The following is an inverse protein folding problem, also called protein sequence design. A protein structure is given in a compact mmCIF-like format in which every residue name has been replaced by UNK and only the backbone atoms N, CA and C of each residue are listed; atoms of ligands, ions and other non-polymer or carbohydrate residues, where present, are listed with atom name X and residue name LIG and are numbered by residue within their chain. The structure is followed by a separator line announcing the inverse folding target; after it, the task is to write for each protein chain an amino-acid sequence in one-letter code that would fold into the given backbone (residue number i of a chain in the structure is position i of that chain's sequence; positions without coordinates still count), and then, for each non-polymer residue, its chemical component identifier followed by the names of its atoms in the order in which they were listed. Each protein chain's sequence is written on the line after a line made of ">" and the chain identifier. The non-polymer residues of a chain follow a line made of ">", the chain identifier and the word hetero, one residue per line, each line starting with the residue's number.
data_IF_480991767355
#
_entry.id   IF_480991767355
#
_cell.length_a   1.000
_cell.length_b   1.000
_cell.length_c   1.000
_cell.angle_alpha   90.00
_cell.angle_beta   90.00
_cell.angle_gamma   90.00
#
_symmetry.space_group_name_H-M   'P 1'
#
loop_
_entity.id
_entity.type
_entity.pdbx_description
1 polymer ?
#
# COMPACT_ATOMS: atom_id res chain seq x y z
N UNK A 1 6.85 2.92 1.94
CA UNK A 1 5.48 3.20 1.16
C UNK A 1 4.91 3.98 2.30
N UNK A 2 5.30 4.35 3.05
CA UNK A 2 4.50 5.02 4.46
C UNK A 2 3.59 5.88 4.43
N UNK A 3 3.62 6.77 2.99
CA UNK A 3 2.35 7.80 2.92
C UNK A 3 0.96 7.13 2.32
N UNK A 4 1.33 5.92 2.41
CA UNK A 4 -0.44 4.67 2.33
C UNK A 4 -1.07 4.78 3.75
N UNK A 5 -0.59 5.21 4.81
CA UNK A 5 -1.01 4.88 5.72
C UNK A 5 -1.79 6.47 6.47
N UNK A 6 -2.85 6.46 6.78
CA UNK A 6 -3.81 7.75 7.19
C UNK A 6 -3.35 8.18 8.32
N UNK A 7 -3.75 9.93 8.24
CA UNK A 7 -3.32 10.39 9.79
C UNK A 7 -4.43 9.82 11.09
N UNK A 8 -5.48 9.13 10.37
CA UNK A 8 -6.76 8.53 11.60
C UNK A 8 -7.04 7.19 10.84
N UNK A 9 -7.46 6.23 11.53
CA UNK A 9 -8.34 5.56 11.37
C UNK A 9 -9.83 5.54 11.85
N UNK A 10 -10.69 5.45 10.96
CA UNK A 10 -12.73 5.23 10.90
C UNK A 10 -13.09 4.23 11.19
N UNK A 11 -13.28 4.18 12.46
CA UNK A 11 -13.93 3.00 12.82
C UNK A 11 -15.44 3.41 13.02
N UNK A 12 -16.14 2.13 12.29
CA UNK A 12 -17.76 2.30 11.51
C UNK A 12 -18.40 1.05 12.81
N UNK A 13 -19.50 1.86 12.44
CA UNK A 13 -20.47 1.02 13.55
C UNK A 13 -21.46 0.12 13.33
N UNK A 14 -20.96 -0.73 13.41
CA UNK A 14 -21.12 -2.60 12.91
C UNK A 14 -22.18 -2.99 13.48
N UNK A 15 -22.74 -2.55 14.42
CA UNK A 15 -23.97 -2.60 15.79
C UNK A 15 -25.48 -2.27 15.18
N UNK A 16 -25.78 -1.67 14.10
CA UNK A 16 -26.40 -1.06 13.51
C UNK A 16 -27.52 -1.87 12.33
N UNK A 17 -28.46 -2.02 12.29
CA UNK A 17 -29.63 -2.98 11.51
C UNK A 17 -28.66 -2.93 9.85
N UNK A 18 -27.44 -2.88 9.46
CA UNK A 18 -26.82 -2.41 8.14
C UNK A 18 -27.52 -3.56 7.51
N UNK A 19 -28.02 -3.30 6.12
CA UNK A 19 -27.88 -4.30 5.12
C UNK A 19 -27.08 -3.59 3.60
N UNK A 20 -26.27 -4.15 3.27
CA UNK A 20 -25.71 -3.68 2.10
C UNK A 20 -26.41 -3.37 0.68
N UNK A 21 -27.52 -3.51 0.38
CA UNK A 21 -28.62 -2.93 -0.47
C UNK A 21 -28.93 -1.82 -0.06
N UNK A 22 -28.52 -1.17 1.13
CA UNK A 22 -28.69 0.18 1.46
C UNK A 22 -27.48 0.86 0.37
N UNK A 23 -27.46 1.94 -0.64
CA UNK A 23 -26.96 2.47 -0.97
C UNK A 23 -25.84 3.43 0.02
N UNK A 24 -26.07 3.46 1.44
CA UNK A 24 -25.49 4.16 2.52
C UNK A 24 -24.32 3.55 2.90
N UNK A 25 -23.27 4.03 3.00
CA UNK A 25 -21.74 3.62 3.63
C UNK A 25 -22.24 3.06 4.92
N UNK A 26 -21.97 1.90 5.96
CA UNK A 26 -21.37 2.36 6.89
C UNK A 26 -21.28 3.53 7.94
N UNK A 27 -22.07 4.15 8.84
CA UNK A 27 -21.47 5.58 9.57
C UNK A 27 -20.62 5.28 10.23
N UNK A 28 -19.59 6.28 10.27
CA UNK A 28 -18.17 6.27 11.35
C UNK A 28 -18.95 6.13 12.88
N UNK A 29 -18.68 5.78 13.38
CA UNK A 29 -18.69 5.53 15.05
C UNK A 29 -17.71 6.47 15.92
N UNK A 30 -16.18 6.22 15.10
CA UNK A 30 -15.15 7.58 15.64
C UNK A 30 -13.90 7.18 15.08
N UNK A 31 -13.67 8.72 15.18
CA UNK A 31 -12.06 8.74 14.38
C UNK A 31 -11.03 8.91 15.75
N UNK A 32 -10.38 7.40 15.19
CA UNK A 32 -9.27 7.35 15.95
C UNK A 32 -8.04 7.67 15.31
N UNK A 33 -7.01 8.15 15.82
CA UNK A 33 -5.88 8.97 15.44
C UNK A 33 -4.71 7.79 15.35
N UNK A 34 -3.94 7.29 14.25
CA UNK A 34 -3.22 6.21 13.82
C UNK A 34 -2.16 6.34 15.08
N UNK A 35 -1.75 7.21 15.46
CA UNK A 35 -0.85 7.14 16.63
C UNK A 35 -1.26 6.00 17.63
N UNK A 36 -2.32 6.45 17.77
CA UNK A 36 -3.17 5.65 19.00
C UNK A 36 -3.03 3.74 18.89
N UNK A 37 -3.29 3.40 17.42
CA UNK A 37 -3.34 2.63 16.47
C UNK A 37 -2.34 1.64 16.09
N UNK A 38 -0.76 2.28 16.50
CA UNK A 38 0.54 1.96 16.60
C UNK A 38 1.43 1.11 18.12
N UNK A 39 2.08 0.03 17.54
CA UNK A 39 2.82 -0.07 18.60
C UNK A 39 2.29 -0.76 20.26
N UNK A 40 2.71 -0.90 20.68
CA UNK A 40 2.30 -1.62 22.54
C UNK A 40 0.89 -1.15 23.08
N UNK A 41 1.02 0.31 22.23
CA UNK A 41 -0.51 1.06 22.29
C UNK A 41 -1.50 1.03 21.63
N UNK A 42 -1.28 0.58 20.01
CA UNK A 42 -1.86 -0.31 19.49
C UNK A 42 -2.71 -1.21 19.62
N UNK A 43 -1.63 -2.55 19.92
CA UNK A 43 -2.26 -3.93 20.53
C UNK A 43 -3.12 -3.32 21.44
N UNK A 44 -3.22 -2.38 22.56
CA UNK A 44 -4.17 -2.50 23.13
C UNK A 44 -5.59 -1.54 22.95
N UNK A 45 -5.57 -1.06 21.60
CA UNK A 45 -6.73 -0.42 21.45
C UNK A 45 -7.72 -1.48 20.39
N UNK A 46 -6.47 -2.44 19.93
CA UNK A 46 -7.04 -3.12 19.26
C UNK A 46 -7.77 -4.09 19.97
N UNK A 47 -7.13 -4.64 21.11
CA UNK A 47 -8.06 -5.88 22.19
C UNK A 47 -9.61 -4.86 22.47
N UNK A 48 -9.58 -3.70 22.73
CA UNK A 48 -10.76 -2.97 22.85
C UNK A 48 -12.12 -2.92 21.97
N UNK A 49 -11.42 -2.92 20.67
CA UNK A 49 -12.18 -2.63 19.29
C UNK A 49 -12.28 -3.89 18.63
N UNK A 50 -12.06 -4.76 19.10
CA UNK A 50 -12.08 -6.43 18.54
C UNK A 50 -11.65 -6.46 16.67
N UNK A 51 -11.49 -7.72 16.36
CA UNK A 51 -10.85 -7.60 15.39
C UNK A 51 -11.83 -7.60 14.16
N UNK A 52 -13.27 -7.87 14.33
CA UNK A 52 -14.69 -7.53 12.95
C UNK A 52 -14.67 -6.53 13.27
N UNK A 53 -14.36 -5.70 14.01
CA UNK A 53 -14.82 -4.27 13.64
C UNK A 53 -13.70 -3.29 12.89
N UNK A 54 -12.12 -3.97 13.75
CA UNK A 54 -11.12 -3.38 12.50
C UNK A 54 -11.12 -3.51 11.08
N UNK A 55 -11.50 -5.38 10.85
CA UNK A 55 -11.04 -5.18 9.61
C UNK A 55 -12.22 -4.82 8.55
N UNK A 56 -13.32 -4.75 9.17
CA UNK A 56 -14.65 -4.04 8.37
C UNK A 56 -14.17 -2.44 8.09
N UNK A 57 -13.90 -1.75 9.41
CA UNK A 57 -13.40 -0.44 9.38
C UNK A 57 -12.08 -0.41 8.57
N UNK A 58 -11.26 -1.34 8.07
CA UNK A 58 -10.23 -0.90 7.31
C UNK A 58 -10.84 -1.34 5.73
N UNK A 59 -11.80 -2.00 5.85
CA UNK A 59 -12.20 -2.31 4.52
C UNK A 59 -13.06 -0.91 3.91
N UNK A 60 -13.54 -0.56 4.69
CA UNK A 60 -14.17 1.03 4.15
C UNK A 60 -13.69 2.51 4.34
N UNK A 61 -12.21 2.15 4.46
CA UNK A 61 -11.15 3.57 4.32
C UNK A 61 -10.38 3.13 2.90
N UNK A 62 -10.23 4.14 2.23
CA UNK A 62 -8.99 4.03 1.53
C UNK A 62 -8.02 4.37 2.40
N UNK A 63 -6.65 3.80 1.14
CA UNK A 63 -5.29 4.39 2.27
C UNK A 63 -5.10 5.85 1.56
N UNK A 64 -3.90 6.32 1.95
CA UNK A 64 -2.80 7.25 1.43
C UNK A 64 -2.66 7.10 -0.13
N UNK A 65 -2.18 8.03 -0.70
CA UNK A 65 -1.70 7.53 -1.81
C UNK A 65 0.21 8.02 -1.85
N UNK A 66 0.69 7.13 -2.85
CA UNK A 66 2.13 7.40 -2.98
C UNK A 66 2.04 8.93 -3.69
N UNK A 67 1.95 10.11 -2.90
CA UNK A 67 2.31 11.32 -3.58
C UNK A 67 3.14 12.63 -2.45
N UNK A 68 3.66 13.67 -3.09
CA UNK A 68 4.10 14.53 -2.73
C UNK A 68 3.21 14.70 -1.91
N UNK A 69 4.08 15.59 -0.54
CA UNK A 69 2.65 15.85 0.40
C UNK A 69 1.87 15.33 1.07
N UNK A 70 1.47 14.13 1.30
CA UNK A 70 1.05 12.87 1.77
C UNK A 70 1.70 12.00 2.70
N UNK A 71 3.27 12.63 3.48
CA UNK A 71 3.84 11.61 4.28
C UNK A 71 2.88 12.03 5.81
N UNK A 72 2.26 11.15 6.27
CA UNK A 72 1.80 11.23 7.89
C UNK A 72 2.49 12.05 8.72
N UNK A 73 2.05 12.55 9.48
CA UNK A 73 2.76 14.11 10.22
C UNK A 73 2.99 12.82 11.81
N UNK A 74 2.70 11.76 12.04
CA UNK A 74 2.86 11.27 13.55
C UNK A 74 3.56 10.38 13.16
N UNK A 75 4.58 10.05 11.66
CA UNK A 75 5.47 9.56 11.41
C UNK A 75 7.28 10.27 11.59
N UNK A 76 6.67 11.72 11.87
CA UNK A 76 7.92 12.93 11.66
C UNK A 76 8.69 12.49 13.19
N UNK A 77 7.58 12.42 14.54
CA UNK A 77 7.93 11.81 15.53
C UNK A 77 7.44 10.43 15.81
N UNK A 78 8.10 9.12 15.50
CA UNK A 78 7.86 8.27 15.66
C UNK A 78 8.79 7.74 17.17
N UNK A 79 7.78 6.88 17.80
CA UNK A 79 8.58 5.98 18.88
C UNK A 79 9.43 4.84 17.64
N UNK A 80 10.85 4.66 17.82
CA UNK A 80 10.90 3.47 16.95
C UNK A 80 10.92 2.10 18.12
N UNK A 81 10.89 1.18 17.29
CA UNK A 81 11.44 -0.31 18.44
C UNK A 81 12.80 -0.71 17.74
N UNK A 82 13.27 -1.41 19.28
CA UNK A 82 14.80 -2.47 19.22
C UNK A 82 14.09 -3.66 18.48
N UNK A 83 14.56 -4.77 17.95
CA UNK A 83 14.44 -6.09 17.36
C UNK A 83 13.57 -6.92 17.72
N UNK A 84 13.30 -6.76 19.12
CA UNK A 84 12.94 -7.39 20.10
C UNK A 84 11.24 -6.77 20.38
N UNK A 85 10.98 -5.81 19.45
CA UNK A 85 9.48 -4.88 19.70
C UNK A 85 9.87 -3.98 20.55
N UNK A 86 10.61 -3.91 21.77
CA UNK A 86 10.38 -2.48 23.04
C UNK A 86 10.89 -1.44 22.05
N UNK A 87 10.19 -0.25 22.82
CA UNK A 87 10.43 1.27 22.48
C UNK A 87 11.78 1.62 22.73
N UNK A 88 12.40 2.37 21.69
CA UNK A 88 13.51 3.23 22.23
C UNK A 88 13.06 4.21 22.09
N UNK A 89 13.75 5.22 23.57
CA UNK A 89 13.42 6.44 23.96
C UNK A 89 13.85 7.90 22.95
N UNK A 90 15.20 7.03 21.88
CA UNK A 90 14.55 8.45 21.10
C UNK A 90 13.97 8.12 19.79
N UNK A 91 12.84 9.25 19.71
CA UNK A 91 12.12 9.43 18.46
C UNK A 91 12.77 9.76 17.20
N UNK A 92 12.48 9.35 16.13
CA UNK A 92 12.68 9.92 15.16
C UNK A 92 11.69 10.33 13.88
N UNK A 93 12.42 11.53 12.93
CA UNK A 93 11.37 11.61 11.67
C UNK A 93 11.57 10.15 10.68
N UNK A 94 10.91 10.26 10.22
CA UNK A 94 11.11 8.23 9.77
C UNK A 94 11.16 8.92 8.07
N UNK A 95 10.72 10.13 7.61
CA UNK A 95 10.59 10.66 6.74
C UNK A 95 11.97 10.81 6.34
N UNK A 96 12.76 11.91 7.50
CA UNK A 96 13.81 12.38 7.07
C UNK A 96 14.87 11.22 7.22
N UNK A 97 14.51 10.14 8.13
CA UNK A 97 15.56 9.08 8.07
C UNK A 97 15.77 8.26 6.81
N UNK A 98 14.38 7.94 6.19
CA UNK A 98 14.14 7.49 4.95
C UNK A 98 15.19 7.91 4.08
N UNK A 99 15.28 9.22 4.07
CA UNK A 99 15.98 9.90 2.57
C UNK A 99 17.65 9.63 3.15
N UNK A 100 17.65 9.90 4.68
CA UNK A 100 18.76 8.98 5.35
C UNK A 100 19.84 8.16 4.53
N UNK A 101 18.89 7.01 4.63
CA UNK A 101 19.23 5.57 4.86
C UNK A 101 19.01 5.15 3.29
N UNK A 102 18.52 5.81 2.53
CA UNK A 102 18.64 5.14 0.97
C UNK A 102 19.88 5.80 0.67
N UNK A 103 20.65 7.03 1.22
CA UNK A 103 21.67 7.52 0.51
C UNK A 103 22.62 7.32 1.68
N UNK A 104 23.00 6.84 2.87
CA UNK A 104 23.94 5.74 3.39
C UNK A 104 24.55 4.24 2.92
N UNK A 105 23.00 3.71 2.30
CA UNK A 105 23.32 1.93 1.48
C UNK A 105 23.54 2.20 0.19
N UNK A 106 23.92 3.71 -0.49
CA UNK A 106 24.62 4.07 -1.54
C UNK A 106 23.56 3.47 -2.65
N UNK A 107 22.02 3.71 -2.35
CA UNK A 107 20.89 3.14 -3.55
C UNK A 107 21.48 4.68 -4.16
N UNK A 108 21.28 4.63 -5.62
CA UNK A 108 21.18 5.31 -6.41
C UNK A 108 20.10 6.65 -6.62
N UNK A 109 20.41 7.54 -6.91
CA UNK A 109 19.32 8.73 -6.31
C UNK A 109 18.43 8.35 -7.83
N UNK A 110 17.41 9.30 -7.91
CA UNK A 110 16.32 9.14 -9.13
C UNK A 110 16.98 8.81 -10.03
N UNK A 111 17.75 9.96 -10.83
CA UNK A 111 18.05 9.85 -12.19
C UNK A 111 18.78 8.50 -12.39
N UNK A 112 19.94 8.13 -11.83
CA UNK A 112 20.94 7.60 -11.84
C UNK A 112 20.31 6.03 -11.61
N UNK A 113 18.82 6.24 -10.71
CA UNK A 113 18.32 4.79 -10.31
C UNK A 113 17.21 4.19 -11.68
N UNK A 114 17.13 5.35 -12.23
CA UNK A 114 16.37 5.18 -13.99
C UNK A 114 17.25 4.56 -15.02
N UNK A 115 18.69 5.39 -14.95
CA UNK A 115 19.41 4.63 -16.11
C UNK A 115 20.16 3.35 -15.52
N UNK A 116 20.34 2.90 -14.53
CA UNK A 116 20.64 1.47 -14.38
C UNK A 116 19.10 0.62 -14.28
N UNK A 117 18.30 0.98 -14.39
CA UNK A 117 16.82 0.18 -14.96
C UNK A 117 16.83 0.61 -16.76
N UNK A 118 17.69 1.09 -17.07
CA UNK A 118 17.72 1.31 -18.87
C UNK A 118 16.63 1.85 -19.06
N UNK A 119 15.82 2.78 -18.14
CA UNK A 119 14.74 3.89 -18.35
C UNK A 119 15.46 5.27 -18.78
N UNK A 120 14.85 5.84 -19.31
CA UNK A 120 14.84 7.11 -19.57
C UNK A 120 15.20 7.92 -18.76
N UNK A 121 16.26 8.88 -18.68
CA UNK A 121 16.29 9.51 -17.39
C UNK A 121 15.61 11.06 -17.53
N UNK A 122 15.11 11.68 -16.03
CA UNK A 122 14.33 13.28 -16.73
C UNK A 122 15.38 14.23 -17.28
N UNK A 123 14.91 15.14 -17.94
CA UNK A 123 16.21 16.29 -17.93
C UNK A 123 15.44 17.65 -17.42
N UNK A 124 14.24 17.56 -16.89
CA UNK A 124 13.70 18.92 -16.62
C UNK A 124 12.72 18.14 -15.31
N UNK A 125 12.22 19.52 -14.70
CA UNK A 125 11.22 18.50 -13.42
C UNK A 125 9.77 18.65 -14.16
N UNK A 126 9.52 18.99 -15.24
CA UNK A 126 8.41 18.86 -15.63
C UNK A 126 8.12 17.51 -16.58
N UNK A 127 9.26 16.83 -16.56
CA UNK A 127 9.21 15.65 -17.10
C UNK A 127 9.06 14.12 -16.12
N UNK A 128 8.90 14.70 -14.99
CA UNK A 128 9.24 13.80 -13.48
C UNK A 128 7.15 14.20 -13.20
N UNK A 129 6.45 15.47 -12.95
CA UNK A 129 5.77 15.78 -12.43
C UNK A 129 4.07 16.25 -13.50
N UNK A 130 4.74 16.67 -14.51
CA UNK A 130 3.75 17.23 -15.57
C UNK A 130 3.83 18.75 -15.25
N UNK A 131 2.48 18.82 -14.86
CA UNK A 131 2.16 20.47 -15.28
C UNK A 131 1.86 20.88 -13.68
N UNK A 132 1.66 19.97 -12.73
CA UNK A 132 2.27 20.66 -11.87
C UNK A 132 3.12 21.38 -11.17
N UNK A 133 2.90 22.79 -11.36
CA UNK A 133 3.42 23.91 -10.98
C UNK A 133 4.17 23.97 -9.51
N UNK A 134 3.43 23.41 -8.90
CA UNK A 134 3.79 23.84 -7.23
C UNK A 134 4.71 22.73 -6.67
N UNK A 135 4.66 21.63 -7.82
CA UNK A 135 5.55 20.64 -7.41
C UNK A 135 7.35 20.96 -7.84
N UNK A 136 7.18 21.64 -9.41
CA UNK A 136 8.43 22.07 -9.91
C UNK A 136 8.66 22.88 -8.99
N UNK A 137 8.33 24.19 -8.29
CA UNK A 137 9.06 25.11 -7.67
C UNK A 137 9.81 24.52 -6.59
N UNK A 138 8.31 23.58 -5.34
CA UNK A 138 9.11 23.57 -4.23
C UNK A 138 10.06 22.22 -4.76
N UNK A 139 10.54 21.11 -5.89
CA UNK A 139 11.56 20.59 -6.35
C UNK A 139 12.80 21.40 -6.36
N UNK A 140 12.54 22.45 -7.02
CA UNK A 140 13.76 23.82 -7.67
C UNK A 140 14.39 24.49 -6.55
N UNK A 141 13.31 24.32 -5.46
CA UNK A 141 13.40 25.45 -4.07
C UNK A 141 14.83 24.39 -3.28
N UNK A 142 14.45 22.90 -2.80
CA UNK A 142 15.10 21.93 -2.18
C UNK A 142 16.61 21.45 -3.28
N UNK A 143 16.13 21.08 -4.48
CA UNK A 143 17.60 20.69 -5.27
C UNK A 143 17.72 21.79 -6.53
N UNK A 144 17.66 22.77 -6.63
CA UNK A 144 17.86 24.00 -7.39
C UNK A 144 17.82 23.29 -9.17
N UNK A 145 18.71 23.28 -10.26
CA UNK A 145 18.28 23.20 -11.21
C UNK A 145 18.55 21.49 -11.37
N UNK A 146 19.35 21.22 -10.45
CA UNK A 146 20.42 19.66 -10.72
C UNK A 146 19.76 18.83 -10.20
N UNK A 147 19.06 17.92 -11.21
CA UNK A 147 18.03 17.33 -11.11
C UNK A 147 19.25 15.76 -11.03
N UNK A 148 20.05 15.57 -10.98
CA UNK A 148 20.67 14.96 -10.41
C UNK A 148 20.70 14.06 -8.80
N UNK A 149 20.75 15.61 -8.22
CA UNK A 149 20.63 15.40 -6.87
C UNK A 149 19.19 14.49 -6.59
N UNK A 150 18.11 14.78 -7.28
CA UNK A 150 16.82 14.35 -6.48
C UNK A 150 17.06 13.06 -5.94
N UNK A 151 16.69 12.96 -4.61
CA UNK A 151 16.39 11.64 -3.66
C UNK A 151 15.82 10.54 -4.83
N UNK A 152 15.90 9.25 -4.03
CA UNK A 152 15.29 8.15 -4.92
C UNK A 152 13.36 8.26 -4.28
N UNK A 153 13.08 8.54 -3.13
CA UNK A 153 12.17 8.55 -2.53
C UNK A 153 11.16 9.52 -2.55
N UNK A 154 11.76 10.86 -2.84
CA UNK A 154 10.97 11.75 -3.64
C UNK A 154 10.59 11.75 -5.00
N UNK A 155 11.58 11.30 -6.12
CA UNK A 155 11.26 11.26 -7.19
C UNK A 155 9.91 9.97 -7.28
N UNK A 156 10.16 9.14 -6.79
CA UNK A 156 9.25 8.01 -6.81
C UNK A 156 7.61 8.29 -6.16
N UNK A 157 7.48 9.52 -5.32
CA UNK A 157 6.62 9.78 -5.23
C UNK A 157 5.99 10.91 -5.75
N UNK A 158 6.96 12.07 -6.59
CA UNK A 158 6.56 12.74 -7.80
C UNK A 158 6.27 12.38 -8.84
N UNK A 159 6.77 11.45 -9.15
CA UNK A 159 6.10 10.62 -10.73
C UNK A 159 4.75 10.36 -10.97
N UNK A 160 4.69 11.32 -12.12
CA UNK A 160 3.58 10.77 -12.45
C UNK A 160 2.63 9.38 -12.83
N UNK A 161 2.05 9.10 -12.83
CA UNK A 161 1.30 7.44 -12.44
C UNK A 161 0.75 7.38 -13.59
N UNK A 162 0.92 5.97 -13.98
CA UNK A 162 0.02 5.87 -14.93
C UNK A 162 -1.05 5.56 -14.36
N UNK A 163 -2.49 5.64 -15.79
CA UNK A 163 -3.66 5.47 -14.92
C UNK A 163 -3.93 4.29 -14.48
N UNK A 164 -4.47 3.72 -13.00
CA UNK A 164 -4.76 3.10 -12.70
C UNK A 164 -3.80 2.53 -11.43
N UNK A 165 -2.70 2.86 -12.05
CA UNK A 165 -1.31 2.43 -11.21
C UNK A 165 -1.29 3.55 -9.73
N UNK A 166 -1.27 2.62 -8.32
CA UNK A 166 -1.18 3.26 -7.19
C UNK A 166 0.78 3.97 -7.14
N UNK A 167 1.67 3.09 -7.90
CA UNK A 167 2.78 3.40 -7.50
C UNK A 167 3.53 3.82 -9.10
N UNK A 168 5.03 4.49 -8.89
CA UNK A 168 5.20 5.31 -10.40
C UNK A 168 5.63 3.80 -11.20
N UNK A 169 5.87 4.16 -12.34
CA UNK A 169 6.70 3.48 -13.48
C UNK A 169 7.77 2.38 -13.01
N UNK A 170 8.98 3.43 -12.18
CA UNK A 170 10.33 3.54 -12.01
C UNK A 170 10.02 2.45 -11.00
N UNK A 171 9.06 2.41 -9.83
CA UNK A 171 9.20 1.14 -8.86
C UNK A 171 8.38 0.44 -9.41
N UNK A 172 7.70 0.07 -10.32
CA UNK A 172 7.07 -1.12 -11.05
C UNK A 172 8.25 -1.78 -11.62
N UNK A 173 9.08 -1.36 -12.32
CA UNK A 173 10.12 -1.93 -13.26
C UNK A 173 10.95 -2.70 -11.52
N UNK A 174 10.71 -2.17 -10.56
CA UNK A 174 11.60 -3.74 -9.88
C UNK A 174 10.97 -4.03 -9.15
N UNK A 175 9.32 -3.45 -9.72
CA UNK A 175 8.42 -4.71 -8.72
C UNK A 175 8.42 -6.14 -9.76
N UNK A 176 8.22 -5.79 -11.33
CA UNK A 176 8.16 -6.77 -12.06
C UNK A 176 9.45 -7.71 -11.90
N UNK A 177 10.31 -7.55 -11.23
CA UNK A 177 11.68 -8.14 -11.79
C UNK A 177 11.55 -9.30 -10.27
N UNK A 178 11.64 -8.19 -8.94
CA UNK A 178 12.03 -9.17 -8.08
C UNK A 178 10.37 -10.06 -7.75
N UNK A 179 8.94 -9.48 -7.84
CA UNK A 179 8.20 -10.16 -7.64
C UNK A 179 7.96 -11.61 -8.45
N UNK A 180 8.57 -11.49 -9.85
CA UNK A 180 8.79 -12.92 -10.30
C UNK A 180 9.67 -13.53 -9.37
N UNK A 181 11.04 -13.06 -9.49
CA UNK A 181 12.19 -13.34 -8.82
C UNK A 181 11.47 -13.98 -7.23
N UNK A 182 11.19 -13.58 -6.48
CA UNK A 182 10.25 -14.48 -5.77
C UNK A 182 9.10 -15.65 -5.67
N UNK A 183 8.86 -16.03 -6.68
CA UNK A 183 8.11 -17.60 -6.79
C UNK A 183 9.24 -17.76 -7.58
N UNK A 184 9.97 -17.45 -8.71
CA UNK A 184 10.71 -18.61 -9.60
C UNK A 184 11.88 -18.55 -8.67
N UNK A 185 12.75 -17.87 -7.84
CA UNK A 185 13.88 -18.42 -7.27
C UNK A 185 13.52 -19.43 -5.95
N UNK A 186 13.02 -19.39 -5.51
CA UNK A 186 12.00 -20.59 -4.38
C UNK A 186 11.64 -21.87 -4.60
N UNK A 187 12.58 -22.77 -4.18
CA UNK A 187 11.88 -24.16 -4.16
C UNK A 187 10.37 -24.76 -3.92
N UNK A 188 9.82 -24.01 -2.73
CA UNK A 188 8.36 -24.15 -2.55
C UNK A 188 7.57 -23.56 -3.60
N UNK A 189 7.97 -22.58 -4.07
CA UNK A 189 6.61 -22.41 -5.61
C UNK A 189 7.41 -23.23 -6.68
N UNK A 190 8.21 -24.00 -6.52
CA UNK A 190 8.97 -24.19 -7.63
C UNK A 190 8.83 -26.01 -7.92
N UNK A 191 9.87 -26.67 -7.24
CA UNK A 191 10.33 -27.67 -8.08
C UNK A 191 9.82 -28.82 -6.47
N UNK A 192 9.64 -27.94 -5.74
CA UNK A 192 8.53 -28.71 -4.47
C UNK A 192 7.63 -28.17 -4.13
N UNK A 193 6.94 -26.97 -5.10
CA UNK A 193 5.46 -26.95 -5.05
C UNK A 193 4.57 -28.45 -5.38
N UNK A 194 4.06 -29.35 -4.78
CA UNK A 194 3.78 -30.48 -4.88
C UNK A 194 3.25 -31.60 -3.95
N UNK A 195 1.97 -32.07 -3.81
CA UNK A 195 1.68 -33.44 -2.82
C UNK A 195 2.34 -33.63 -2.06
N UNK A 196 3.95 -34.43 -2.70
CA UNK A 196 4.84 -35.16 -1.54
C UNK A 196 5.29 -33.77 -0.38
N UNK A 197 5.45 -32.63 -0.82
CA UNK A 197 5.77 -31.86 -0.19
C UNK A 197 4.94 -31.00 1.21
N UNK A 198 3.39 -31.02 0.42
CA UNK A 198 2.37 -29.98 0.81
C UNK A 198 1.35 -30.68 1.54
N UNK A 199 1.31 -32.00 1.34
CA UNK A 199 0.22 -33.22 1.04
C UNK A 199 -0.60 -32.86 0.09
N UNK A 200 -1.85 -34.26 -0.41
CA UNK A 200 -2.84 -33.74 -1.42
C UNK A 200 -3.82 -32.75 -0.62
N UNK A 201 -3.85 -32.82 0.54
CA UNK A 201 -4.87 -31.85 1.38
C UNK A 201 -4.17 -30.28 1.48
N UNK A 202 -3.23 -30.18 1.67
CA UNK A 202 -2.55 -29.05 1.73
C UNK A 202 -2.41 -27.81 0.34
N UNK A 203 -2.04 -29.04 -0.81
CA UNK A 203 -2.06 -28.41 -2.23
C UNK A 203 -2.90 -28.08 -2.60
N UNK A 204 -4.34 -28.93 -1.79
CA UNK A 204 -5.62 -28.59 -2.43
C UNK A 204 -6.27 -27.27 -2.04
N UNK A 205 -6.00 -26.99 -0.64
CA UNK A 205 -6.24 -26.10 -0.41
C UNK A 205 -5.81 -24.61 -0.39
N UNK A 206 -4.30 -24.79 -1.26
CA UNK A 206 -3.99 -23.33 -1.36
C UNK A 206 -4.07 -23.48 -2.97
N UNK A 207 -4.38 -24.09 -3.97
CA UNK A 207 -5.04 -24.05 -4.75
C UNK A 207 -6.60 -23.51 -5.43
N UNK A 208 -7.45 -23.88 -4.38
CA UNK A 208 -8.35 -23.64 -4.35
C UNK A 208 -8.84 -21.55 -3.30
N UNK A 209 -7.73 -21.50 -2.83
CA UNK A 209 -7.99 -19.82 -2.60
C UNK A 209 -7.23 -19.08 -3.16
N UNK A 210 -7.87 -18.57 -3.86
CA UNK A 210 -7.51 -17.37 -4.85
C UNK A 210 -7.24 -16.03 -4.04
N UNK A 211 -8.02 -15.37 -3.46
CA UNK A 211 -7.80 -14.11 -2.89
C UNK A 211 -8.20 -14.10 -1.28
N UNK A 212 -8.09 -12.52 -0.91
CA UNK A 212 -8.07 -12.73 0.60
C UNK A 212 -9.85 -12.58 0.94
N UNK A 213 -10.44 -12.54 0.45
CA UNK A 213 -12.09 -12.75 0.88
C UNK A 213 -12.55 -13.94 1.03
N UNK A 214 -11.89 -15.10 0.45
CA UNK A 214 -11.59 -16.51 0.96
C UNK A 214 -10.96 -16.99 2.16
N UNK A 215 -10.09 -16.20 2.50
CA UNK A 215 -9.29 -16.49 3.88
C UNK A 215 -10.19 -15.74 4.91
N UNK A 216 -10.87 -14.30 4.71
CA UNK A 216 -12.11 -14.02 5.51
C UNK A 216 -13.38 -14.38 6.08
N UNK A 217 -13.92 -14.97 4.72
CA UNK A 217 -14.87 -16.17 4.55
C UNK A 217 -14.64 -17.02 5.52
N UNK A 218 -13.69 -17.75 5.65
CA UNK A 218 -13.18 -18.94 6.34
C UNK A 218 -13.18 -19.26 7.45
N UNK A 219 -12.77 -17.73 8.33
CA UNK A 219 -12.50 -16.82 9.55
C UNK A 219 -13.81 -16.27 9.75
N UNK A 220 -14.14 -15.77 9.31
CA UNK A 220 -15.37 -15.07 9.68
C UNK A 220 -16.65 -15.22 8.91
N UNK A 221 -17.31 -16.41 8.89
CA UNK A 221 -18.14 -16.37 8.09
C UNK A 221 -19.32 -15.45 8.04
N UNK A 222 -19.67 -14.77 6.86
CA UNK A 222 -21.26 -14.22 6.37
C UNK A 222 -20.71 -12.80 6.73
N UNK A 223 -19.15 -12.04 7.03
CA UNK A 223 -18.32 -11.11 7.04
C UNK A 223 -18.92 -10.05 6.04
N UNK A 224 -17.75 -10.65 4.49
CA UNK A 224 -18.08 -10.25 3.23
C UNK A 224 -19.25 -10.57 2.62
N UNK A 225 -20.62 -11.40 3.20
CA UNK A 225 -21.69 -11.44 1.94
C UNK A 225 -22.43 -9.66 3.28
N UNK A 226 -22.39 -9.52 4.21
CA UNK A 226 -23.05 -8.65 5.13
C UNK A 226 -22.10 -7.10 5.00
N UNK A 227 -20.68 -7.09 4.40
CA UNK A 227 -20.09 -5.97 4.40
C UNK A 227 -19.28 -5.59 2.98
N UNK A 228 -19.44 -5.90 2.35
CA UNK A 228 -18.44 -6.01 1.15
C UNK A 228 -19.04 -6.40 -0.20
N UNK A 229 -19.42 -5.20 -1.05
CA UNK A 229 -19.72 -5.12 -1.44
C UNK A 229 -18.99 -5.46 -3.47
N UNK A 230 -17.97 -4.74 -3.16
CA UNK A 230 -16.96 -4.99 -4.23
C UNK A 230 -16.28 -6.29 -4.08
N UNK A 231 -15.73 -6.83 -5.80
CA UNK A 231 -15.49 -7.84 -5.87
C UNK A 231 -13.78 -8.36 -5.04
N UNK A 232 -12.91 -7.29 -4.38
CA UNK A 232 -11.75 -8.07 -4.04
C UNK A 232 -11.80 -7.25 -2.55
N UNK A 233 -11.11 -7.90 -1.76
CA UNK A 233 -11.02 -7.34 -0.08
C UNK A 233 -10.45 -6.24 -0.02
N UNK A 234 -9.16 -6.05 -0.95
CA UNK A 234 -8.18 -4.83 -0.99
C UNK A 234 -8.61 -3.85 -1.81
N UNK A 235 -10.18 -3.82 -2.34
CA UNK A 235 -10.66 -2.50 -2.87
C UNK A 235 -11.45 -1.86 -1.26
N UNK A 236 -12.46 -0.83 -1.68
CA UNK A 236 -12.94 -0.14 -0.86
C UNK A 236 -14.36 -1.16 -0.29
N UNK A 237 -14.84 -1.51 0.76
CA UNK A 237 -15.63 -2.52 0.51
C UNK A 237 -16.96 -2.02 0.30
N UNK A 238 -17.51 -1.05 0.11
CA UNK A 238 -18.47 0.11 -0.42
C UNK A 238 -18.00 0.37 -1.36
N UNK A 239 -17.42 0.04 -2.52
CA UNK A 239 -17.12 0.20 -3.66
C UNK A 239 -18.05 -0.71 -4.78
N UNK A 240 -18.84 0.02 -5.72
CA UNK A 240 -19.43 -0.65 -6.26
C UNK A 240 -18.67 -1.96 -6.92
N UNK A 241 -19.28 -3.01 -7.52
CA UNK A 241 -18.55 -4.57 -8.11
C UNK A 241 -17.87 -3.48 -9.49
N UNK A 242 -16.86 -4.41 -9.93
CA UNK A 242 -16.34 -4.35 -11.26
C UNK A 242 -17.31 -4.25 -12.82
N UNK A 243 -17.21 -3.60 -13.36
CA UNK A 243 -18.39 -3.36 -14.50
C UNK A 243 -17.86 -4.71 -15.48
N UNK A 244 -18.95 -5.53 -15.93
CA UNK A 244 -19.02 -6.57 -16.53
C UNK A 244 -18.00 -6.17 -17.87
N UNK A 245 -16.63 -6.63 -18.45
CA UNK A 245 -16.51 -6.43 -19.67
C UNK A 245 -16.73 -7.34 -20.77
N UNK A 246 -17.51 -6.69 -21.67
CA UNK A 246 -17.41 -7.96 -23.20
C UNK A 246 -16.18 -8.03 -23.81
N UNK A 247 -15.25 -7.64 -23.57
CA UNK A 247 -14.26 -7.81 -24.65
C UNK A 247 -13.39 -8.54 -23.99
N UNK A 248 -12.63 -9.60 -24.21
CA UNK A 248 -11.98 -10.49 -23.82
C UNK A 248 -10.70 -9.45 -23.38
N UNK A 249 -9.99 -9.96 -22.13
CA UNK A 249 -8.84 -8.85 -21.39
C UNK A 249 -7.75 -8.92 -22.25
N UNK A 250 -7.23 -10.30 -23.28
CA UNK A 250 -5.94 -9.54 -24.09
C UNK A 250 -6.14 -9.03 -25.53
N UNK A 251 -7.58 -8.57 -25.84
CA UNK A 251 -7.86 -7.81 -26.61
C UNK A 251 -8.38 -6.38 -26.16
N UNK A 252 -8.26 -6.30 -25.11
CA UNK A 252 -8.87 -4.62 -24.60
C UNK A 252 -7.19 -3.43 -25.15
N UNK A 253 -7.93 -2.35 -25.01
CA UNK A 253 -7.35 -1.02 -25.58
C UNK A 253 -6.45 -0.57 -23.95
N UNK A 254 -5.55 -0.28 -24.06
CA UNK A 254 -4.69 0.77 -22.71
C UNK A 254 -6.06 1.55 -22.66
N UNK A 255 -6.49 2.32 -21.68
CA UNK A 255 -7.57 3.45 -21.52
C UNK A 255 -7.12 4.21 -20.26
#
# INVERSE_FOLDING_TARGET
>A
MHSLLPEKVLLRDIGSDYCIDHEESLPIQEEVPMKEMIGLEGERRLSEIGMEKMLISMGYQSSGAIALWNYPSWMRNLIAHDVNGEDRPDPVDMAALEIYRDRERKVARFNEFRRNLLMVPIQRWEDLVGDDRDAVEALREVYGDDIEKLDLQVGLHAEKKIKGFAIGETSFFIFLLIASRRLEADRFFTTNFNAKTYTEEGLNWVNKTENLKDVIDRHFPGMTSKYMRCTSAFSVWDSPPDPKRYLPLYLRLAT
#
